data_IF_320297456043
#
_entry.id   IF_320297456043
#
_cell.length_a   1.000
_cell.length_b   1.000
_cell.length_c   1.000
_cell.angle_alpha   90.00
_cell.angle_beta   90.00
_cell.angle_gamma   90.00
#
_symmetry.space_group_name_H-M   'P 1'
#
loop_
_entity.id
_entity.type
_entity.pdbx_description
1 polymer ?
#
# COMPACT_ATOMS: atom_id res chain seq x y z
N UNK A 1 45.04 10.62 15.82
CA UNK A 1 44.57 9.92 14.45
C UNK A 1 44.94 10.81 13.49
N UNK A 2 46.04 10.54 12.39
CA UNK A 2 46.79 10.82 11.65
C UNK A 2 46.22 10.39 10.11
N UNK A 3 45.09 10.34 9.84
CA UNK A 3 44.36 9.46 9.03
C UNK A 3 43.93 10.21 7.90
N UNK A 4 44.33 10.30 6.16
CA UNK A 4 43.39 11.23 5.38
C UNK A 4 41.88 11.16 5.36
N UNK A 5 41.44 12.44 5.71
CA UNK A 5 39.90 11.93 5.34
C UNK A 5 39.58 11.39 4.20
N UNK A 6 38.47 10.54 4.55
CA UNK A 6 37.76 9.86 3.23
C UNK A 6 37.50 10.72 2.12
N UNK A 7 37.80 10.77 0.65
CA UNK A 7 37.33 11.89 -0.23
C UNK A 7 37.36 10.41 -1.48
N UNK A 8 35.89 11.37 -2.43
CA UNK A 8 36.13 10.71 -3.47
C UNK A 8 35.52 11.98 -4.81
N UNK A 9 35.30 11.77 -5.43
CA UNK A 9 35.52 12.59 -6.65
C UNK A 9 34.51 12.17 -7.49
N UNK A 10 33.40 13.01 -8.35
CA UNK A 10 32.75 12.92 -8.93
C UNK A 10 32.86 13.76 -10.41
N UNK A 11 32.68 13.07 -11.86
CA UNK A 11 33.04 13.74 -12.97
C UNK A 11 32.14 13.29 -14.24
N UNK A 12 31.39 14.46 -14.51
CA UNK A 12 30.85 14.01 -15.84
C UNK A 12 31.19 13.89 -17.05
N UNK A 13 30.95 12.77 -18.12
CA UNK A 13 32.16 12.66 -19.17
C UNK A 13 31.05 13.27 -20.48
N UNK A 14 31.87 14.06 -20.94
CA UNK A 14 31.49 14.73 -22.44
C UNK A 14 32.19 13.93 -23.85
N UNK A 15 31.71 14.50 -24.49
CA UNK A 15 32.00 14.06 -26.25
C UNK A 15 31.12 12.90 -26.57
N UNK A 16 29.69 12.11 -25.43
CA UNK A 16 28.95 11.10 -26.10
C UNK A 16 27.94 11.38 -27.02
N UNK A 17 28.49 11.03 -28.29
CA UNK A 17 26.98 11.30 -29.21
C UNK A 17 25.77 10.89 -29.07
N UNK A 18 24.60 11.79 -29.74
CA UNK A 18 23.55 11.41 -29.69
C UNK A 18 23.15 10.03 -29.64
N UNK A 19 22.74 9.08 -28.95
CA UNK A 19 22.11 7.93 -29.00
C UNK A 19 20.91 7.42 -29.73
N UNK A 20 21.28 6.08 -30.59
CA UNK A 20 20.17 5.93 -31.25
C UNK A 20 19.78 4.67 -30.71
N UNK A 21 18.54 3.93 -31.34
CA UNK A 21 18.55 2.77 -31.20
C UNK A 21 19.40 1.85 -31.81
N UNK A 22 19.25 0.65 -30.99
CA UNK A 22 20.81 -0.41 -31.26
C UNK A 22 22.51 -0.08 -30.51
N UNK A 23 21.97 0.99 -30.72
CA UNK A 23 23.51 1.32 -30.01
C UNK A 23 24.46 0.66 -28.72
N UNK A 24 25.54 0.40 -29.25
CA UNK A 24 25.71 -0.05 -28.06
C UNK A 24 27.05 1.03 -26.91
N UNK A 25 25.59 1.28 -25.93
CA UNK A 25 26.48 1.85 -24.63
C UNK A 25 27.54 1.81 -23.97
N UNK A 26 28.17 0.66 -23.84
CA UNK A 26 29.24 0.15 -23.19
C UNK A 26 30.50 0.80 -23.91
N UNK A 27 30.14 0.45 -25.59
CA UNK A 27 31.19 0.94 -25.97
C UNK A 27 31.67 2.31 -26.61
N UNK A 28 30.34 3.11 -26.73
CA UNK A 28 30.03 4.78 -26.53
C UNK A 28 30.98 5.28 -25.46
N UNK A 29 30.60 4.41 -24.66
CA UNK A 29 31.05 5.07 -22.89
C UNK A 29 32.76 4.57 -22.68
N UNK A 30 33.01 3.15 -23.13
CA UNK A 30 34.39 2.95 -23.44
C UNK A 30 35.12 4.33 -24.40
N UNK A 31 34.82 4.40 -25.41
CA UNK A 31 35.63 5.06 -26.64
C UNK A 31 35.92 6.84 -25.80
N UNK A 32 35.18 7.70 -24.75
CA UNK A 32 35.18 8.80 -24.18
C UNK A 32 35.79 9.03 -23.26
N UNK A 33 35.97 7.81 -22.23
CA UNK A 33 36.61 7.37 -21.10
C UNK A 33 37.56 6.06 -21.24
N UNK A 34 38.47 6.24 -21.54
CA UNK A 34 39.55 4.39 -21.96
C UNK A 34 40.24 4.69 -20.66
N UNK A 35 39.93 5.67 -19.70
CA UNK A 35 40.68 6.22 -18.23
C UNK A 35 39.90 5.47 -17.16
N UNK A 36 38.86 4.60 -17.91
CA UNK A 36 38.22 3.81 -16.48
C UNK A 36 39.12 3.05 -15.50
N UNK A 37 38.97 2.51 -14.64
CA UNK A 37 39.91 1.71 -13.75
C UNK A 37 38.73 0.98 -12.57
N UNK A 38 39.17 -0.18 -12.31
CA UNK A 38 38.67 -0.93 -11.41
C UNK A 38 38.28 -0.08 -10.07
N UNK A 39 37.06 -0.30 -9.51
CA UNK A 39 36.08 0.20 -8.26
C UNK A 39 35.34 1.62 -8.58
N UNK A 40 35.80 2.10 -10.31
CA UNK A 40 34.78 2.85 -10.61
C UNK A 40 33.12 2.74 -10.66
N UNK A 41 32.56 3.42 -10.32
CA UNK A 41 31.15 3.62 -10.97
C UNK A 41 30.84 4.45 -11.52
N UNK A 42 29.66 3.99 -12.57
CA UNK A 42 29.44 5.13 -13.86
C UNK A 42 27.39 5.06 -13.45
N UNK A 43 27.42 6.15 -13.34
CA UNK A 43 25.95 7.18 -13.38
C UNK A 43 25.43 7.45 -14.60
N UNK A 44 24.30 6.20 -14.84
CA UNK A 44 24.14 6.55 -16.69
C UNK A 44 22.66 6.90 -16.51
N UNK A 45 22.39 8.20 -17.23
CA UNK A 45 20.94 8.18 -17.69
C UNK A 45 19.89 7.18 -17.99
N UNK A 46 18.73 6.96 -17.38
CA UNK A 46 17.40 6.19 -17.87
C UNK A 46 17.16 6.26 -19.24
N UNK A 47 17.54 7.21 -20.09
CA UNK A 47 17.17 8.17 -21.27
C UNK A 47 17.98 7.87 -22.26
N UNK A 48 19.32 7.49 -22.41
CA UNK A 48 20.43 7.02 -23.20
C UNK A 48 19.83 5.54 -23.34
N UNK A 49 19.99 4.84 -22.41
CA UNK A 49 19.28 3.32 -21.99
C UNK A 49 18.24 2.69 -23.00
N UNK A 50 16.97 3.81 -22.82
CA UNK A 50 15.87 3.45 -23.20
C UNK A 50 15.87 3.95 -24.95
N UNK A 51 16.60 5.00 -25.34
CA UNK A 51 16.61 4.97 -26.43
C UNK A 51 17.62 4.19 -26.98
N UNK A 52 19.05 3.49 -26.83
CA UNK A 52 19.54 2.13 -27.22
C UNK A 52 18.50 1.49 -27.22
N UNK A 53 17.66 1.00 -26.38
CA UNK A 53 17.16 -0.02 -26.74
C UNK A 53 15.81 0.21 -27.52
N UNK A 54 15.57 1.26 -27.84
CA UNK A 54 14.54 1.47 -28.90
C UNK A 54 13.27 1.75 -28.37
N UNK A 55 13.17 2.32 -26.96
CA UNK A 55 12.10 2.62 -26.10
C UNK A 55 11.18 4.20 -26.37
N UNK A 56 11.44 4.90 -27.65
CA UNK A 56 10.91 5.65 -28.55
C UNK A 56 9.60 5.15 -28.76
N UNK A 57 8.48 5.94 -28.76
CA UNK A 57 7.31 4.83 -29.20
C UNK A 57 6.34 6.60 -29.47
N UNK A 58 5.87 6.49 -30.98
CA UNK A 58 5.27 6.99 -30.98
C UNK A 58 3.74 7.48 -30.41
N UNK A 59 3.06 8.69 -29.95
CA UNK A 59 1.94 9.02 -29.08
C UNK A 59 1.56 10.24 -29.35
N UNK A 60 0.12 10.16 -30.10
CA UNK A 60 -0.23 11.47 -29.92
C UNK A 60 -0.95 12.33 -28.83
N UNK A 61 -1.57 10.96 -27.75
CA UNK A 61 -1.93 11.44 -26.55
C UNK A 61 -0.85 10.46 -25.59
N UNK A 62 0.05 11.77 -24.89
CA UNK A 62 1.07 10.93 -24.20
C UNK A 62 0.41 10.25 -22.31
N UNK A 63 -1.29 10.98 -22.58
CA UNK A 63 -1.86 9.96 -21.22
C UNK A 63 -1.93 8.87 -21.34
N UNK A 64 -2.22 8.29 -22.81
CA UNK A 64 -2.35 6.29 -22.99
C UNK A 64 -0.92 5.93 -23.14
N UNK A 65 -0.03 6.46 -23.28
CA UNK A 65 1.45 5.83 -22.99
C UNK A 65 1.51 5.48 -21.74
N UNK A 66 1.06 6.80 -20.60
CA UNK A 66 1.02 6.51 -18.93
C UNK A 66 -0.05 5.49 -18.61
N UNK A 67 -1.19 5.28 -19.49
CA UNK A 67 -2.15 4.32 -18.99
C UNK A 67 -1.36 3.32 -19.36
N UNK A 68 -0.88 2.73 -20.13
CA UNK A 68 -0.16 1.55 -20.58
C UNK A 68 1.06 1.48 -19.48
N UNK A 69 1.92 1.81 -19.52
CA UNK A 69 3.05 1.80 -18.56
C UNK A 69 2.31 1.49 -16.97
N UNK A 70 0.96 1.84 -16.65
CA UNK A 70 0.68 2.39 -15.27
C UNK A 70 -0.05 0.65 -14.47
N UNK A 71 0.50 -0.13 -13.64
CA UNK A 71 -0.09 -1.02 -12.88
C UNK A 71 -1.01 -0.33 -12.27
N UNK A 72 -0.82 0.45 -11.26
CA UNK A 72 -2.22 1.14 -10.50
C UNK A 72 -1.85 2.67 -10.53
N UNK A 73 -2.63 3.33 -9.96
CA UNK A 73 -2.97 4.76 -9.57
C UNK A 73 -2.47 4.96 -8.22
N UNK A 74 -1.53 5.59 -7.83
CA UNK A 74 -1.01 5.69 -6.33
C UNK A 74 -1.78 7.07 -6.20
N UNK A 75 -1.47 8.35 -6.52
CA UNK A 75 -2.26 9.71 -5.98
C UNK A 75 -2.78 10.51 -7.92
N UNK A 76 -4.03 10.98 -7.82
CA UNK A 76 -4.63 12.05 -8.53
C UNK A 76 -4.68 13.28 -8.39
N UNK A 77 -3.85 15.02 -8.88
CA UNK A 77 -4.39 16.05 -8.35
C UNK A 77 -4.54 16.89 -9.88
N UNK A 78 -5.66 17.02 -10.68
CA UNK A 78 -6.39 17.08 -11.96
C UNK A 78 -5.59 15.96 -12.49
N UNK A 79 -4.51 16.61 -13.57
CA UNK A 79 -4.19 15.21 -14.93
C UNK A 79 -2.88 15.02 -14.24
N UNK A 80 -2.33 15.23 -13.10
CA UNK A 80 -1.00 14.69 -12.49
C UNK A 80 -1.46 13.73 -11.88
N UNK A 81 -0.44 12.49 -11.77
CA UNK A 81 -1.08 11.49 -11.52
C UNK A 81 0.95 10.77 -10.72
N UNK A 82 0.58 10.44 -9.82
CA UNK A 82 1.54 9.03 -8.86
C UNK A 82 0.78 8.08 -9.68
N UNK A 83 2.28 6.88 -10.10
CA UNK A 83 1.37 5.99 -10.27
C UNK A 83 2.50 4.79 -9.75
N UNK A 84 2.38 3.83 -9.71
CA UNK A 84 3.18 2.37 -10.00
C UNK A 84 3.13 2.43 -10.95
N UNK A 85 4.50 1.74 -11.72
CA UNK A 85 4.35 1.26 -13.26
C UNK A 85 5.51 -0.28 -13.17
N UNK A 86 5.40 -0.48 -14.41
CA UNK A 86 5.45 -2.08 -14.56
C UNK A 86 7.12 -2.52 -13.69
N UNK A 87 8.17 -1.79 -13.55
CA UNK A 87 9.41 -1.72 -12.86
C UNK A 87 9.07 -2.22 -11.53
N UNK A 88 8.04 -1.40 -10.67
CA UNK A 88 7.29 -1.08 -9.40
C UNK A 88 7.64 0.19 -8.83
N UNK A 89 8.20 1.41 -9.85
CA UNK A 89 8.54 2.26 -9.37
C UNK A 89 7.32 3.22 -8.90
N UNK A 90 7.53 3.86 -7.86
CA UNK A 90 5.88 4.90 -7.66
C UNK A 90 6.56 6.36 -8.03
N UNK A 91 6.24 6.52 -9.00
CA UNK A 91 6.46 7.97 -9.87
C UNK A 91 5.39 8.59 -10.70
N UNK A 92 5.82 10.16 -10.94
CA UNK A 92 4.84 10.95 -11.70
C UNK A 92 4.92 10.47 -13.40
N UNK A 93 3.80 10.22 -13.48
CA UNK A 93 3.64 9.73 -15.22
C UNK A 93 4.39 8.50 -15.58
N UNK A 94 4.33 7.55 -14.92
CA UNK A 94 5.23 6.00 -14.89
C UNK A 94 6.69 6.14 -15.17
N UNK A 95 7.00 7.49 -15.55
CA UNK A 95 8.80 7.83 -16.27
C UNK A 95 8.48 7.89 -16.94
N UNK A 96 6.93 8.14 -18.08
CA UNK A 96 7.24 8.67 -19.37
C UNK A 96 7.09 9.86 -19.92
N UNK A 97 8.86 10.33 -20.40
CA UNK A 97 9.16 11.33 -20.85
C UNK A 97 8.85 11.69 -21.89
N UNK A 98 8.54 13.46 -22.19
CA UNK A 98 8.07 13.70 -23.83
C UNK A 98 9.11 14.81 -23.88
N UNK A 99 9.71 14.86 -22.65
CA UNK A 99 11.26 16.10 -23.18
C UNK A 99 12.50 14.82 -23.90
N UNK A 100 13.25 15.83 -25.07
CA UNK A 100 14.62 15.62 -25.09
C UNK A 100 14.10 14.23 -26.26
N UNK A 101 12.89 14.04 -26.66
CA UNK A 101 12.36 13.42 -28.25
C UNK A 101 11.86 14.35 -29.22
N UNK A 102 11.64 13.50 -30.33
CA UNK A 102 11.39 14.01 -31.29
C UNK A 102 9.89 14.25 -31.10
N UNK A 103 8.94 15.53 -32.10
CA UNK A 103 7.66 15.54 -31.57
C UNK A 103 6.77 14.75 -32.37
N UNK A 104 6.23 14.25 -31.28
CA UNK A 104 5.13 13.48 -31.54
C UNK A 104 5.23 11.75 -30.95
N UNK A 105 6.22 12.04 -30.28
CA UNK A 105 7.30 11.02 -29.32
C UNK A 105 7.24 10.74 -27.76
N UNK A 106 7.40 9.61 -27.03
CA UNK A 106 7.03 9.88 -26.15
C UNK A 106 8.37 8.62 -25.57
N UNK A 107 9.40 8.66 -24.68
CA UNK A 107 10.26 7.78 -24.24
C UNK A 107 9.84 6.88 -22.93
N UNK A 108 9.69 5.71 -23.14
CA UNK A 108 9.08 4.63 -22.12
C UNK A 108 10.88 4.16 -21.37
N UNK A 109 10.55 4.44 -19.92
CA UNK A 109 11.54 3.27 -19.50
C UNK A 109 12.38 2.42 -19.61
N UNK A 110 13.59 2.09 -19.62
CA UNK A 110 14.03 0.91 -19.77
C UNK A 110 12.95 -0.48 -18.73
N UNK A 111 13.14 -1.87 -20.15
CA UNK A 111 11.76 -2.66 -19.51
C UNK A 111 12.59 -3.43 -18.39
N UNK A 112 13.87 -3.38 -18.41
CA UNK A 112 14.79 -4.19 -16.93
C UNK A 112 15.63 -3.42 -16.90
N UNK A 113 15.64 -2.20 -15.92
CA UNK A 113 16.85 -1.40 -16.40
C UNK A 113 18.25 -2.18 -15.24
N UNK A 114 18.05 -3.21 -14.38
CA UNK A 114 18.75 -4.20 -13.88
C UNK A 114 19.65 -4.72 -14.75
N UNK A 115 18.95 -5.01 -15.97
CA UNK A 115 19.58 -5.75 -17.21
C UNK A 115 20.56 -4.99 -18.44
N UNK A 116 20.04 -4.10 -18.04
CA UNK A 116 20.74 -2.74 -18.83
C UNK A 116 21.97 -2.80 -17.90
N UNK A 117 22.11 -2.34 -17.21
CA UNK A 117 23.01 -2.01 -16.07
C UNK A 117 24.16 -2.91 -16.28
N UNK A 118 23.70 -4.38 -16.00
CA UNK A 118 24.49 -5.33 -16.38
C UNK A 118 25.51 -5.53 -17.61
N UNK A 119 24.64 -5.33 -18.69
CA UNK A 119 24.79 -5.14 -20.08
C UNK A 119 26.09 -4.24 -20.01
N UNK A 120 25.99 -2.67 -19.51
CA UNK A 120 26.81 -2.15 -19.86
C UNK A 120 27.73 -2.92 -18.86
N UNK A 121 27.92 -2.61 -17.90
CA UNK A 121 28.74 -3.47 -17.11
C UNK A 121 29.90 -4.71 -18.00
N UNK A 122 29.38 -5.45 -18.37
CA UNK A 122 30.15 -6.65 -18.95
C UNK A 122 30.50 -5.94 -20.49
N UNK A 123 30.08 -5.08 -20.91
CA UNK A 123 30.85 -4.56 -22.43
C UNK A 123 31.81 -3.93 -21.93
N UNK A 124 31.96 -2.74 -20.38
CA UNK A 124 32.86 -2.05 -20.29
C UNK A 124 34.24 -3.28 -19.72
N UNK A 125 33.68 -4.36 -19.54
CA UNK A 125 35.16 -4.98 -18.78
C UNK A 125 35.25 -5.99 -20.26
N UNK A 126 34.71 -6.54 -20.86
CA UNK A 126 35.19 -6.89 -22.52
C UNK A 126 36.26 -5.86 -22.97
N UNK A 127 35.46 -4.57 -23.50
CA UNK A 127 36.29 -3.60 -23.90
C UNK A 127 37.75 -2.97 -23.41
N UNK A 128 37.54 -2.39 -22.27
CA UNK A 128 38.70 -1.95 -21.12
C UNK A 128 39.33 -2.88 -20.05
N UNK A 129 38.87 -4.13 -19.95
CA UNK A 129 39.56 -5.03 -18.76
C UNK A 129 38.98 -4.97 -17.41
N UNK A 130 38.17 -3.60 -16.85
CA UNK A 130 38.04 -3.14 -16.06
C UNK A 130 37.05 -3.79 -15.39
N UNK A 131 36.64 -3.95 -13.91
CA UNK A 131 35.70 -4.23 -12.75
C UNK A 131 35.01 -2.81 -12.28
N UNK A 132 34.03 -2.73 -12.95
CA UNK A 132 33.43 -1.58 -12.52
C UNK A 132 31.62 -1.63 -11.98
N UNK A 133 31.04 -0.61 -11.57
CA UNK A 133 29.91 -0.78 -10.82
C UNK A 133 29.14 0.43 -12.00
N UNK A 134 27.73 -0.03 -12.02
CA UNK A 134 26.92 0.81 -12.94
C UNK A 134 25.31 1.25 -12.24
N UNK A 135 25.04 1.99 -12.24
CA UNK A 135 23.41 2.76 -11.68
C UNK A 135 22.68 3.22 -12.84
N UNK A 136 21.90 2.92 -13.38
CA UNK A 136 21.05 3.78 -14.27
C UNK A 136 20.15 4.19 -13.28
N UNK A 137 19.86 5.80 -13.75
CA UNK A 137 19.29 6.52 -12.70
C UNK A 137 18.28 7.36 -13.56
N UNK A 138 17.00 7.65 -12.88
CA UNK A 138 15.95 8.64 -13.73
C UNK A 138 15.66 9.53 -12.56
N UNK A 139 15.15 10.52 -13.29
CA UNK A 139 14.22 11.88 -12.40
C UNK A 139 13.39 12.11 -11.09
N UNK A 140 13.47 11.59 -9.95
CA UNK A 140 11.95 11.60 -9.18
C UNK A 140 12.24 12.94 -8.94
N UNK A 141 10.57 13.39 -8.12
CA UNK A 141 10.09 14.10 -6.76
C UNK A 141 9.89 13.11 -6.26
N UNK A 142 9.92 13.44 -4.66
CA UNK A 142 9.27 12.76 -3.73
C UNK A 142 8.66 13.61 -2.33
N UNK A 143 8.04 12.75 -1.84
CA UNK A 143 7.21 12.86 -0.61
C UNK A 143 7.59 13.90 0.31
N UNK A 144 6.76 15.17 0.82
CA UNK A 144 7.69 16.69 1.61
C UNK A 144 8.65 17.31 1.24
N UNK A 145 8.92 17.11 0.19
CA UNK A 145 10.34 18.05 -0.14
C UNK A 145 10.14 18.32 -1.70
N UNK A 146 10.33 19.54 -1.88
CA UNK A 146 10.03 20.16 -3.13
C UNK A 146 11.75 20.18 -4.22
N UNK A 147 11.08 19.76 -5.35
CA UNK A 147 12.62 19.67 -6.24
C UNK A 147 12.60 18.18 -6.49
N UNK A 148 13.52 18.08 -7.72
CA UNK A 148 13.82 16.45 -8.06
C UNK A 148 14.88 16.22 -7.26
N UNK A 149 15.42 15.07 -7.68
CA UNK A 149 16.72 14.15 -7.91
C UNK A 149 16.72 13.08 -8.76
N UNK A 150 17.90 12.87 -9.03
CA UNK A 150 18.21 11.29 -9.36
C UNK A 150 17.95 10.63 -8.55
N UNK A 151 17.22 9.29 -8.74
CA UNK A 151 17.31 7.95 -7.88
C UNK A 151 17.82 6.76 -9.09
N UNK A 152 18.33 5.62 -8.30
CA UNK A 152 18.47 4.62 -9.05
C UNK A 152 17.39 3.93 -9.40
N UNK A 153 17.37 3.30 -10.76
CA UNK A 153 15.84 2.29 -11.24
C UNK A 153 16.81 1.33 -11.77
N UNK A 154 18.24 0.72 -11.49
CA UNK A 154 18.99 0.32 -12.65
C UNK A 154 20.42 0.16 -11.34
N UNK A 155 20.85 -1.05 -11.62
CA UNK A 155 21.99 -1.60 -10.69
C UNK A 155 22.86 -2.76 -10.82
N UNK A 156 24.52 -2.62 -10.86
CA UNK A 156 25.05 -3.91 -11.35
C UNK A 156 26.34 -4.08 -11.16
N UNK A 157 26.52 -4.76 -9.99
CA UNK A 157 28.19 -4.47 -9.38
C UNK A 157 28.74 -3.34 -8.72
N UNK A 158 27.13 -3.25 -7.92
CA UNK A 158 27.29 -2.07 -7.24
C UNK A 158 26.40 -2.36 -5.70
N UNK A 159 26.86 -2.22 -4.28
CA UNK A 159 25.96 -2.27 -3.32
C UNK A 159 25.31 -1.48 -3.50
N UNK A 160 23.81 -1.84 -3.38
CA UNK A 160 22.74 -0.78 -3.64
C UNK A 160 21.75 -0.42 -2.26
N UNK A 161 22.14 -1.31 -1.28
CA UNK A 161 21.60 -1.00 0.14
C UNK A 161 22.65 -1.53 1.01
N UNK A 162 22.83 -0.50 2.20
CA UNK A 162 23.69 -0.99 2.76
C UNK A 162 23.41 -0.97 4.28
N UNK A 163 22.99 -2.29 4.70
CA UNK A 163 22.00 -3.21 6.05
C UNK A 163 22.90 -2.94 6.73
N UNK A 164 23.00 -1.46 7.81
CA UNK A 164 23.73 -1.71 9.08
C UNK A 164 22.62 -2.39 10.22
N UNK A 165 21.55 -2.88 9.88
CA UNK A 165 20.60 -3.88 11.11
C UNK A 165 21.68 -5.26 11.53
N UNK A 166 21.05 -4.92 12.99
CA UNK A 166 21.92 -5.73 13.69
C UNK A 166 23.87 -5.62 14.14
N UNK A 167 23.90 -4.51 13.64
CA UNK A 167 25.49 -3.55 14.30
C UNK A 167 25.33 -2.87 15.32
N UNK A 168 26.28 -2.67 15.94
CA UNK A 168 26.26 -1.56 16.68
C UNK A 168 26.67 -0.38 16.03
N UNK A 169 26.48 1.00 17.04
CA UNK A 169 27.36 2.05 16.80
C UNK A 169 28.33 1.99 17.37
N UNK A 170 29.17 3.60 17.41
CA UNK A 170 30.02 3.62 17.96
C UNK A 170 29.83 3.78 19.53
N UNK A 171 29.17 4.00 20.56
CA UNK A 171 28.93 3.39 21.64
C UNK A 171 28.30 2.30 21.86
N UNK A 172 28.34 1.21 21.24
CA UNK A 172 27.71 -0.10 21.31
C UNK A 172 25.89 -0.10 21.15
N UNK A 173 25.27 0.63 21.06
CA UNK A 173 23.96 0.92 20.66
C UNK A 173 23.66 0.42 19.31
N UNK A 174 22.56 -0.99 20.07
CA UNK A 174 22.06 -1.48 18.68
C UNK A 174 21.67 -0.72 17.70
N UNK A 175 21.92 -0.89 16.22
CA UNK A 175 21.23 -0.26 15.05
C UNK A 175 20.12 -1.41 14.54
N UNK A 176 19.07 -0.80 14.57
CA UNK A 176 17.45 -1.58 14.49
C UNK A 176 16.85 -1.46 13.10
N UNK A 177 17.29 0.36 12.73
CA UNK A 177 16.27 0.67 11.31
C UNK A 177 17.32 1.54 10.49
N UNK A 178 18.94 1.21 10.54
CA UNK A 178 19.58 1.94 9.80
C UNK A 178 19.63 0.81 8.30
N UNK A 179 19.28 1.25 7.25
CA UNK A 179 19.70 0.45 5.70
C UNK A 179 20.06 1.91 5.16
N UNK A 180 20.88 2.39 4.74
CA UNK A 180 21.47 3.08 3.82
C UNK A 180 21.06 3.00 2.34
N UNK A 181 20.54 3.54 1.75
CA UNK A 181 19.87 3.70 -0.14
C UNK A 181 21.59 4.04 -1.08
N UNK A 182 22.65 3.18 -0.62
CA UNK A 182 23.63 3.50 -1.20
C UNK A 182 23.58 3.99 -2.81
N UNK A 183 22.99 3.06 -4.20
CA UNK A 183 22.95 3.48 -4.81
C UNK A 183 21.97 4.86 -5.32
N UNK A 184 20.80 5.66 -4.60
CA UNK A 184 20.28 6.54 -4.62
C UNK A 184 21.19 7.96 -4.17
N UNK A 185 21.87 7.19 -3.66
CA UNK A 185 23.21 8.31 -2.89
C UNK A 185 24.52 8.73 -4.09
N UNK A 186 24.42 7.82 -4.50
CA UNK A 186 25.29 8.01 -5.60
C UNK A 186 25.08 8.69 -6.97
N UNK A 187 23.48 8.03 -7.45
CA UNK A 187 22.59 8.19 -8.49
C UNK A 187 22.76 10.28 -8.05
N UNK A 188 21.79 10.85 -7.12
CA UNK A 188 22.50 12.06 -6.75
C UNK A 188 23.21 12.37 -6.54
N UNK A 189 24.79 12.25 -6.44
CA UNK A 189 26.03 12.95 -6.69
C UNK A 189 26.15 12.65 -8.24
N UNK A 190 26.02 11.90 -9.12
CA UNK A 190 26.01 11.91 -10.33
C UNK A 190 25.30 13.09 -10.85
N UNK A 191 23.84 13.35 -10.44
CA UNK A 191 23.30 14.14 -11.00
C UNK A 191 23.73 15.82 -10.94
N UNK A 192 24.49 15.91 -9.98
CA UNK A 192 25.26 17.25 -9.55
C UNK A 192 26.16 17.83 -11.07
N UNK A 193 26.97 16.53 -11.40
CA UNK A 193 27.67 16.90 -12.68
C UNK A 193 27.22 17.04 -13.70
N UNK A 194 25.81 15.83 -14.03
CA UNK A 194 25.31 15.66 -15.30
C UNK A 194 24.72 16.78 -15.68
N UNK A 195 23.80 17.53 -14.55
CA UNK A 195 23.01 18.70 -14.85
C UNK A 195 21.82 18.09 -15.32
N UNK A 196 20.54 18.93 -15.77
CA UNK A 196 19.22 18.40 -16.39
C UNK A 196 19.06 18.57 -17.93
N UNK A 197 19.96 19.99 -18.34
CA UNK A 197 20.17 20.36 -19.39
C UNK A 197 21.44 20.50 -20.40
N UNK A 198 22.56 20.23 -19.77
CA UNK A 198 24.09 19.80 -20.29
C UNK A 198 24.14 18.95 -21.26
N UNK A 199 23.40 17.65 -22.03
CA UNK A 199 23.54 16.89 -22.20
C UNK A 199 24.06 16.18 -22.38
N UNK A 200 25.12 15.50 -20.54
CA UNK A 200 25.88 14.74 -20.22
C UNK A 200 25.40 13.69 -19.30
N UNK A 201 25.10 12.53 -20.36
CA UNK A 201 24.38 11.22 -19.57
C UNK A 201 25.00 10.79 -18.85
N UNK A 202 26.03 10.81 -18.52
CA UNK A 202 26.47 9.65 -18.15
C UNK A 202 27.91 10.34 -16.72
N UNK A 203 28.27 10.16 -15.68
CA UNK A 203 29.26 10.63 -14.61
C UNK A 203 29.65 8.69 -13.98
N UNK A 204 31.27 9.61 -13.87
CA UNK A 204 31.96 8.14 -12.78
C UNK A 204 32.09 8.96 -11.56
N UNK A 205 31.91 8.11 -10.78
CA UNK A 205 32.08 8.37 -9.10
C UNK A 205 33.35 7.36 -9.01
N UNK A 206 34.67 8.03 -8.62
CA UNK A 206 35.87 6.93 -8.37
C UNK A 206 36.20 7.71 -6.63
N UNK A 207 36.84 6.66 -5.88
CA UNK A 207 37.46 6.71 -4.42
C UNK A 207 36.25 6.25 -3.88
N UNK A 208 35.44 5.13 -3.65
CA UNK A 208 34.00 4.63 -2.86
C UNK A 208 34.85 3.30 -3.27
N UNK A 209 35.66 2.47 -3.16
CA UNK A 209 35.76 0.87 -3.43
C UNK A 209 34.88 -0.35 -2.72
N UNK A 210 34.31 0.17 -1.71
CA UNK A 210 33.46 -0.38 -0.26
C UNK A 210 32.03 -0.15 -0.81
N UNK A 211 31.51 0.47 -2.41
CA UNK A 211 30.40 0.64 -2.68
C UNK A 211 30.06 -0.74 -4.00
N UNK A 212 31.44 -0.47 -4.65
CA UNK A 212 32.06 -1.91 -5.55
C UNK A 212 31.73 -2.96 -5.23
N UNK A 213 31.30 -3.96 -5.94
CA UNK A 213 31.05 -5.32 -5.23
C UNK A 213 29.93 -5.61 -4.67
N UNK A 214 29.26 -7.00 -4.30
CA UNK A 214 27.56 -7.23 -3.72
C UNK A 214 26.93 -7.30 -4.76
N UNK A 215 27.52 -8.46 -5.64
CA UNK A 215 26.48 -8.59 -6.75
C UNK A 215 25.40 -9.08 -5.74
N UNK A 216 24.12 -8.70 -5.12
CA UNK A 216 22.72 -8.67 -4.98
C UNK A 216 21.88 -9.18 -6.02
N UNK A 217 21.34 -10.13 -6.10
CA UNK A 217 20.39 -10.88 -7.88
C UNK A 217 19.37 -9.74 -7.93
N UNK A 218 18.91 -8.95 -7.24
CA UNK A 218 17.97 -8.13 -7.32
C UNK A 218 18.10 -6.83 -8.28
N UNK A 219 19.52 -6.42 -8.06
CA UNK A 219 19.81 -4.94 -8.21
C UNK A 219 18.85 -3.88 -7.41
N UNK A 220 18.63 -3.09 -8.44
CA UNK A 220 18.02 -1.40 -7.71
C UNK A 220 16.60 -1.78 -7.51
N UNK A 221 15.77 -3.45 -7.70
CA UNK A 221 14.51 -3.31 -7.38
C UNK A 221 14.32 -3.60 -5.97
N UNK A 222 15.37 -4.04 -4.88
CA UNK A 222 16.05 -4.01 -3.73
C UNK A 222 15.02 -2.66 -3.31
N UNK A 223 15.48 -1.46 -3.68
CA UNK A 223 14.79 -0.33 -3.40
C UNK A 223 13.49 -0.18 -3.29
N UNK A 224 12.75 -1.01 -4.29
CA UNK A 224 11.69 -0.53 -4.16
C UNK A 224 11.04 -1.20 -3.21
N UNK A 225 9.99 -0.58 -2.30
CA UNK A 225 9.29 -1.53 -1.04
C UNK A 225 8.23 -1.62 -1.45
N UNK A 226 7.80 -3.23 -1.29
CA UNK A 226 6.74 -4.38 -1.00
C UNK A 226 5.13 -3.53 -1.06
N UNK A 227 4.45 -4.15 -1.66
CA UNK A 227 3.29 -3.26 -1.04
C UNK A 227 2.74 -3.92 -0.07
N UNK A 228 2.95 -4.55 0.66
CA UNK A 228 2.65 -5.38 2.17
C UNK A 228 3.77 -4.32 3.28
N UNK A 229 4.77 -3.73 2.38
CA UNK A 229 6.00 -2.94 3.44
C UNK A 229 5.67 -1.31 3.18
N UNK A 230 4.94 -0.88 2.09
CA UNK A 230 4.42 0.63 1.85
C UNK A 230 3.10 1.49 2.92
N UNK A 231 3.87 1.95 3.79
CA UNK A 231 2.96 2.48 4.62
C UNK A 231 2.24 3.58 3.54
N UNK A 232 2.69 4.01 2.78
CA UNK A 232 1.97 5.19 2.20
C UNK A 232 1.34 4.75 0.55
N UNK A 233 1.08 3.74 0.51
CA UNK A 233 0.55 2.91 -0.70
C UNK A 233 -0.77 3.82 -1.76
N UNK A 234 -1.14 4.57 -0.13
CA UNK A 234 -2.00 5.33 -1.61
C UNK A 234 -2.02 7.02 -1.05
N UNK A 235 -1.95 7.88 -2.37
CA UNK A 235 -2.62 8.98 -1.94
C UNK A 235 -3.67 9.55 -1.28
N UNK A 236 -3.95 10.87 0.06
CA UNK A 236 -4.73 11.26 0.31
C UNK A 236 -6.20 10.56 0.04
N UNK A 237 -6.12 11.62 -1.13
CA UNK A 237 -7.70 11.32 -1.65
C UNK A 237 -8.21 9.59 -2.05
N UNK A 238 -7.37 9.25 -2.54
CA UNK A 238 -7.56 7.84 -2.82
C UNK A 238 -7.30 6.98 -2.15
N UNK A 239 -6.80 6.75 -0.91
CA UNK A 239 -7.18 6.47 0.83
C UNK A 239 -7.98 6.60 1.09
N UNK A 240 -8.99 7.63 0.54
CA UNK A 240 -10.33 8.35 1.71
C UNK A 240 -11.44 7.49 0.67
N UNK A 241 -11.42 7.49 -0.50
CA UNK A 241 -12.23 7.13 -1.36
C UNK A 241 -12.46 5.64 -1.32
N UNK A 242 -11.18 4.59 -0.91
CA UNK A 242 -10.99 3.13 -1.22
C UNK A 242 -11.29 2.99 0.02
N UNK A 243 -11.30 3.28 1.07
CA UNK A 243 -11.40 3.02 2.15
C UNK A 243 -12.66 2.40 2.54
N UNK A 244 -13.58 2.82 1.89
CA UNK A 244 -15.40 2.30 1.63
C UNK A 244 -15.03 1.07 1.04
N UNK A 245 -14.24 0.89 -0.01
CA UNK A 245 -14.50 0.06 -1.00
C UNK A 245 -13.31 -1.22 -0.78
N UNK A 246 -12.23 -0.73 0.22
CA UNK A 246 -11.24 -1.67 0.64
C UNK A 246 -11.79 -2.62 1.86
N UNK A 247 -12.92 -2.65 2.45
CA UNK A 247 -13.73 -2.96 3.54
C UNK A 247 -14.24 -4.42 3.19
N UNK A 248 -13.98 -5.64 3.42
CA UNK A 248 -14.67 -6.71 3.33
C UNK A 248 -15.38 -7.57 4.29
N UNK A 249 -16.34 -8.27 3.93
CA UNK A 249 -17.00 -9.39 4.69
C UNK A 249 -16.29 -10.30 4.57
N UNK A 250 -15.43 -10.15 5.65
CA UNK A 250 -14.55 -11.71 6.20
C UNK A 250 -14.60 -12.92 6.72
N UNK A 251 -14.99 -14.09 6.51
CA UNK A 251 -15.71 -15.12 7.11
C UNK A 251 -14.57 -15.74 7.60
N UNK A 252 -13.17 -15.84 7.81
CA UNK A 252 -12.31 -17.04 7.78
C UNK A 252 -11.21 -16.11 8.29
N UNK A 253 -10.75 -16.50 10.21
CA UNK A 253 -9.72 -15.51 10.09
C UNK A 253 -8.44 -16.83 10.76
N UNK A 254 -7.30 -16.22 11.17
CA UNK A 254 -6.05 -16.31 11.67
C UNK A 254 -6.51 -16.64 13.00
N UNK A 255 -5.59 -17.26 13.89
CA UNK A 255 -5.81 -17.46 15.46
C UNK A 255 -5.01 -16.14 16.04
N UNK A 256 -4.40 -15.36 15.29
CA UNK A 256 -3.63 -14.75 15.64
C UNK A 256 -4.23 -12.97 16.81
N UNK A 257 -3.95 -12.86 17.67
CA UNK A 257 -4.87 -12.05 18.83
C UNK A 257 -4.96 -10.42 17.64
N UNK A 258 -6.07 -9.98 18.39
CA UNK A 258 -6.51 -8.94 17.60
C UNK A 258 -6.00 -8.02 19.35
N UNK A 259 -5.64 -6.52 18.48
CA UNK A 259 -5.09 -5.12 19.42
C UNK A 259 -6.30 -4.91 20.04
N UNK A 260 -6.93 -4.80 20.90
CA UNK A 260 -8.36 -4.24 21.72
C UNK A 260 -7.93 -2.79 21.63
N UNK A 261 -7.06 -2.35 20.93
CA UNK A 261 -6.30 -0.67 20.83
C UNK A 261 -6.94 -0.59 20.09
N UNK A 262 -6.90 -0.98 18.94
CA UNK A 262 -7.11 -1.12 17.36
C UNK A 262 -9.00 -1.03 17.28
N UNK A 263 -9.37 -2.15 18.24
CA UNK A 263 -10.85 -2.15 18.05
C UNK A 263 -11.43 -0.64 18.85
N UNK A 264 -10.83 -0.09 19.65
CA UNK A 264 -11.50 0.96 20.29
C UNK A 264 -11.30 2.51 19.63
N UNK A 265 -10.42 2.19 19.22
CA UNK A 265 -9.86 3.52 18.04
C UNK A 265 -11.12 3.42 16.60
N UNK A 266 -11.45 1.79 16.33
CA UNK A 266 -12.45 1.87 15.67
C UNK A 266 -13.78 2.42 16.30
N UNK A 267 -14.12 2.18 17.35
CA UNK A 267 -14.97 2.06 17.62
C UNK A 267 -15.16 4.05 18.04
N UNK A 268 -14.16 4.64 18.39
CA UNK A 268 -14.18 6.20 17.91
C UNK A 268 -14.07 6.92 16.79
N UNK A 269 -14.31 6.30 15.81
CA UNK A 269 -14.31 6.45 14.67
C UNK A 269 -16.22 6.33 14.24
N UNK A 270 -16.13 4.75 14.91
CA UNK A 270 -17.59 4.84 14.49
C UNK A 270 -18.83 5.59 14.95
N UNK A 271 -18.17 5.95 16.22
CA UNK A 271 -19.49 7.07 16.96
C UNK A 271 -19.14 8.82 16.06
N UNK A 272 -18.75 8.93 15.08
CA UNK A 272 -18.82 9.97 14.38
C UNK A 272 -19.90 9.73 13.12
N UNK A 273 -20.38 8.80 13.05
CA UNK A 273 -21.46 8.99 12.26
C UNK A 273 -22.34 10.05 12.80
N UNK A 274 -23.36 10.30 11.31
CA UNK A 274 -24.54 11.12 11.47
C UNK A 274 -25.61 10.19 12.18
N UNK A 275 -26.20 11.41 13.77
CA UNK A 275 -26.85 11.22 14.50
C UNK A 275 -28.37 12.04 14.47
N UNK A 276 -29.38 11.57 14.69
CA UNK A 276 -30.65 12.54 14.58
C UNK A 276 -30.72 13.53 16.07
N UNK A 277 -30.86 14.34 16.08
CA UNK A 277 -31.43 15.09 17.20
C UNK A 277 -29.99 15.52 18.33
N UNK A 278 -29.04 15.70 17.75
CA UNK A 278 -27.58 15.92 18.53
C UNK A 278 -27.07 14.77 19.51
N UNK A 279 -27.87 13.22 19.16
CA UNK A 279 -27.99 12.13 19.94
C UNK A 279 -26.38 11.56 20.08
N UNK A 280 -26.73 10.11 20.75
CA UNK A 280 -25.30 9.37 20.64
C UNK A 280 -26.22 8.04 20.59
N UNK A 281 -26.72 7.41 20.10
CA UNK A 281 -27.35 5.94 19.78
C UNK A 281 -26.51 5.03 19.92
N UNK A 282 -25.27 5.17 19.91
CA UNK A 282 -24.39 3.89 19.40
C UNK A 282 -23.54 3.16 20.65
N UNK A 283 -23.73 2.34 21.25
CA UNK A 283 -22.81 1.68 22.34
C UNK A 283 -21.93 0.45 21.56
N UNK A 284 -21.20 0.19 22.24
CA UNK A 284 -20.28 -1.32 21.50
C UNK A 284 -20.02 -2.01 22.76
N UNK A 285 -20.54 -3.38 23.06
CA UNK A 285 -19.97 -4.21 23.73
C UNK A 285 -19.05 -4.66 23.51
N UNK A 286 -17.71 -5.02 23.39
CA UNK A 286 -16.44 -5.48 23.67
C UNK A 286 -16.22 -7.19 24.11
N UNK A 287 -16.20 -8.38 23.77
CA UNK A 287 -15.91 -9.36 24.31
C UNK A 287 -14.66 -9.79 24.07
N UNK A 288 -13.87 -9.37 24.85
CA UNK A 288 -12.43 -9.60 24.86
C UNK A 288 -11.90 -10.84 25.08
N UNK A 289 -12.62 -11.48 25.69
CA UNK A 289 -12.12 -12.87 26.61
C UNK A 289 -13.04 -13.90 25.81
N UNK A 290 -12.61 -14.83 25.72
CA UNK A 290 -13.27 -16.48 25.05
C UNK A 290 -14.20 -16.65 25.70
N UNK A 291 -14.25 -16.61 27.02
CA UNK A 291 -15.34 -17.28 27.72
C UNK A 291 -16.39 -16.54 27.68
N UNK A 292 -16.38 -15.10 27.58
CA UNK A 292 -17.54 -14.08 27.51
C UNK A 292 -17.93 -14.26 25.73
N UNK A 293 -17.16 -14.67 24.82
CA UNK A 293 -17.68 -14.61 23.46
C UNK A 293 -18.53 -16.37 23.30
N UNK A 294 -18.16 -17.24 24.14
CA UNK A 294 -18.72 -18.69 23.92
C UNK A 294 -20.03 -18.91 24.94
N UNK A 295 -19.94 -18.26 25.86
CA UNK A 295 -21.09 -18.10 26.83
C UNK A 295 -22.52 -17.65 25.32
N UNK A 296 -22.21 -15.84 25.05
CA UNK A 296 -23.26 -15.54 24.41
C UNK A 296 -23.55 -16.27 23.40
N UNK A 297 -22.69 -16.92 22.56
CA UNK A 297 -22.90 -17.75 21.25
C UNK A 297 -23.31 -19.13 21.52
N UNK A 298 -22.97 -19.56 22.38
CA UNK A 298 -23.80 -20.89 22.96
C UNK A 298 -25.55 -20.15 23.11
N UNK A 299 -25.47 -19.48 24.17
CA UNK A 299 -26.98 -19.32 24.92
C UNK A 299 -27.84 -18.67 23.54
N UNK A 300 -27.30 -18.44 22.24
CA UNK A 300 -27.70 -17.50 21.08
C UNK A 300 -27.73 -18.99 20.40
N UNK A 301 -27.20 -19.64 20.10
CA UNK A 301 -27.66 -21.00 19.45
C UNK A 301 -28.91 -21.48 20.35
N UNK A 302 -28.94 -21.97 21.31
CA UNK A 302 -29.77 -22.66 22.09
C UNK A 302 -30.79 -21.99 21.67
N UNK A 303 -31.22 -20.44 22.02
CA UNK A 303 -32.39 -19.79 21.61
C UNK A 303 -33.12 -19.96 20.19
N UNK A 304 -32.03 -19.90 19.05
CA UNK A 304 -32.19 -20.25 17.91
C UNK A 304 -32.37 -21.64 17.41
N UNK A 305 -32.09 -23.04 18.10
CA UNK A 305 -32.28 -24.20 18.27
C UNK A 305 -33.85 -24.50 18.74
N UNK A 306 -34.13 -23.73 19.82
CA UNK A 306 -35.66 -23.72 20.30
C UNK A 306 -36.44 -23.15 19.42
N UNK A 307 -36.36 -21.71 18.84
CA UNK A 307 -36.99 -21.40 17.67
C UNK A 307 -37.96 -22.52 16.33
N UNK A 308 -36.45 -22.79 15.98
CA UNK A 308 -36.47 -23.52 14.77
C UNK A 308 -37.12 -25.15 14.91
N UNK A 309 -37.30 -25.54 15.78
CA UNK A 309 -37.94 -27.16 16.83
C UNK A 309 -39.53 -25.96 16.56
N UNK A 310 -39.65 -25.07 17.19
CA UNK A 310 -40.96 -24.53 17.29
C UNK A 310 -41.58 -24.23 15.85
N UNK A 311 -40.61 -23.85 14.91
CA UNK A 311 -41.46 -24.17 13.51
C UNK A 311 -41.48 -25.49 12.80
N UNK A 312 -41.24 -26.42 13.38
CA UNK A 312 -41.22 -28.05 12.87
C UNK A 312 -39.85 -28.42 11.98
N UNK A 313 -39.09 -27.69 12.36
CA UNK A 313 -37.78 -28.11 11.21
C UNK A 313 -36.63 -29.61 11.82
N UNK A 314 -36.55 -30.23 11.04
CA UNK A 314 -35.79 -31.20 11.28
C UNK A 314 -34.31 -30.94 12.03
N UNK A 315 -34.06 -32.13 12.93
CA UNK A 315 -32.93 -31.71 13.32
C UNK A 315 -31.79 -31.85 12.56
N UNK A 316 -31.99 -32.47 11.38
CA UNK A 316 -31.07 -32.36 10.01
C UNK A 316 -30.54 -30.64 10.08
N UNK A 317 -31.99 -29.98 9.41
CA UNK A 317 -32.22 -29.19 9.18
C UNK A 317 -31.68 -27.70 9.94
N UNK A 318 -31.76 -27.84 11.25
CA UNK A 318 -31.18 -27.16 12.41
C UNK A 318 -30.12 -27.29 12.04
N UNK A 319 -29.26 -28.68 12.30
CA UNK A 319 -28.21 -28.68 12.42
C UNK A 319 -27.48 -27.51 11.15
N UNK A 320 -27.89 -27.55 9.82
CA UNK A 320 -27.24 -26.95 8.59
C UNK A 320 -27.49 -25.58 9.02
N UNK A 321 -28.57 -24.93 9.58
CA UNK A 321 -28.48 -23.54 9.54
C UNK A 321 -27.97 -23.20 10.33
N UNK A 322 -27.74 -23.78 12.19
CA UNK A 322 -26.50 -23.46 13.53
C UNK A 322 -25.13 -22.95 12.70
N UNK A 323 -24.61 -23.65 11.73
CA UNK A 323 -23.11 -24.04 11.12
C UNK A 323 -22.84 -22.79 10.42
N UNK A 324 -24.02 -21.84 9.92
CA UNK A 324 -23.85 -20.35 9.50
C UNK A 324 -23.61 -19.77 10.84
N UNK A 325 -23.42 -19.84 12.06
CA UNK A 325 -23.04 -19.24 12.99
C UNK A 325 -21.88 -19.18 13.06
N UNK A 326 -20.87 -20.16 12.43
CA UNK A 326 -19.60 -20.57 12.92
C UNK A 326 -18.52 -19.07 13.11
N UNK A 327 -19.23 -18.41 12.10
CA UNK A 327 -18.26 -17.32 11.47
C UNK A 327 -18.18 -16.16 12.82
N UNK A 328 -18.96 -16.24 13.27
CA UNK A 328 -18.86 -15.37 14.89
C UNK A 328 -18.06 -16.38 16.00
N UNK A 329 -18.35 -17.68 15.71
CA UNK A 329 -17.66 -18.84 16.79
C UNK A 329 -16.29 -18.74 16.84
N UNK A 330 -15.85 -18.78 15.42
CA UNK A 330 -14.54 -18.71 15.01
C UNK A 330 -13.86 -17.36 15.04
N UNK A 331 -14.39 -16.49 15.21
CA UNK A 331 -13.58 -15.13 15.44
C UNK A 331 -12.78 -15.51 16.82
N UNK A 332 -11.17 -14.28 16.58
CA UNK A 332 -10.95 -14.46 17.77
C UNK A 332 -11.20 -13.38 18.62
N UNK A 333 -12.33 -12.55 17.97
CA UNK A 333 -12.81 -10.97 18.52
C UNK A 333 -14.13 -11.21 18.70
N UNK A 334 -14.77 -10.50 19.23
CA UNK A 334 -16.33 -10.24 19.10
C UNK A 334 -16.83 -9.08 19.70
N UNK A 335 -17.63 -7.71 18.74
CA UNK A 335 -18.02 -6.73 19.39
C UNK A 335 -19.44 -6.94 18.97
N UNK A 336 -20.68 -6.50 20.06
CA UNK A 336 -21.78 -6.09 19.90
C UNK A 336 -22.35 -5.02 19.59
N UNK A 337 -22.78 -4.58 18.62
CA UNK A 337 -23.21 -2.50 18.66
C UNK A 337 -24.69 -3.07 19.17
N UNK A 338 -25.13 -2.05 20.17
CA UNK A 338 -26.07 -1.70 20.46
C UNK A 338 -26.72 -0.65 19.92
N UNK A 339 -27.71 0.09 19.65
CA UNK A 339 -28.69 0.79 19.78
C UNK A 339 -29.08 1.50 20.91
N UNK A 340 -29.22 2.58 21.24
CA UNK A 340 -29.90 2.97 22.27
C UNK A 340 -30.73 4.33 22.37
N UNK A 341 -31.66 4.54 22.83
CA UNK A 341 -32.84 5.82 22.77
C UNK A 341 -32.49 6.96 23.66
N UNK A 342 -31.48 7.07 24.34
CA UNK A 342 -30.59 8.14 24.84
C UNK A 342 -31.39 9.49 24.16
N UNK A 343 -32.21 10.37 24.26
CA UNK A 343 -32.78 11.71 23.56
C UNK A 343 -33.38 11.84 22.76
N UNK A 344 -34.38 10.75 22.49
CA UNK A 344 -35.20 10.58 21.75
C UNK A 344 -36.86 11.13 21.82
N UNK A 345 -37.32 11.49 21.09
CA UNK A 345 -38.88 12.05 21.46
C UNK A 345 -39.56 10.76 21.49
N UNK A 346 -40.58 10.85 22.31
CA UNK A 346 -42.18 10.11 22.44
C UNK A 346 -43.50 10.95 22.02
N UNK A 347 -43.59 10.50 21.07
CA UNK A 347 -44.77 11.06 20.41
C UNK A 347 -46.19 10.52 21.04
N UNK A 348 -45.98 9.64 21.39
CA UNK A 348 -47.58 9.05 22.08
C UNK A 348 -48.33 8.65 21.19
N UNK A 349 -47.58 8.43 19.72
CA UNK A 349 -48.52 7.92 18.27
C UNK A 349 -47.71 7.00 17.79
N UNK A 350 -48.48 5.63 17.33
CA UNK A 350 -47.54 4.41 17.16
C UNK A 350 -46.69 4.99 15.94
N UNK A 351 -47.30 5.49 14.82
CA UNK A 351 -46.63 6.11 13.12
C UNK A 351 -45.44 7.27 13.51
N UNK A 352 -45.66 7.49 14.55
CA UNK A 352 -44.42 8.60 14.71
C UNK A 352 -43.52 8.02 15.72
N UNK A 353 -43.55 7.34 16.94
CA UNK A 353 -42.60 6.59 17.78
C UNK A 353 -42.30 5.85 16.60
N UNK A 354 -42.37 5.01 15.91
CA UNK A 354 -41.98 3.68 14.74
C UNK A 354 -41.11 4.59 13.90
N UNK A 355 -41.20 5.95 13.65
CA UNK A 355 -40.73 6.71 12.99
C UNK A 355 -39.07 6.63 13.35
N UNK A 356 -39.59 7.56 14.67
CA UNK A 356 -38.26 8.42 15.73
C UNK A 356 -37.31 7.30 15.86
N UNK A 357 -37.97 6.04 16.15
CA UNK A 357 -36.81 4.24 16.08
C UNK A 357 -36.20 4.36 15.10
N UNK A 358 -36.97 4.33 13.81
CA UNK A 358 -36.22 4.01 12.69
C UNK A 358 -35.20 4.72 11.95
N UNK A 359 -35.38 6.37 12.64
CA UNK A 359 -34.28 6.88 12.48
C UNK A 359 -32.79 7.09 13.14
N UNK A 360 -33.43 6.25 14.68
CA UNK A 360 -31.89 5.82 15.51
C UNK A 360 -31.29 4.43 14.60
N UNK A 361 -32.43 3.42 14.34
CA UNK A 361 -31.35 2.41 13.46
C UNK A 361 -30.76 2.80 12.62
N UNK A 362 -31.08 3.58 11.82
CA UNK A 362 -30.75 4.11 10.57
C UNK A 362 -29.28 4.93 11.09
N UNK A 363 -29.41 5.75 11.86
CA UNK A 363 -27.53 6.10 12.60
C UNK A 363 -27.28 4.89 12.94
N UNK A 364 -27.47 3.84 13.63
CA UNK A 364 -26.75 2.66 14.05
C UNK A 364 -26.18 2.02 12.86
N UNK A 365 -26.74 1.75 11.84
CA UNK A 365 -26.26 1.02 10.66
C UNK A 365 -25.00 2.01 9.92
N UNK A 366 -24.76 3.43 10.24
CA UNK A 366 -24.10 4.27 9.43
C UNK A 366 -22.58 3.92 10.70
N UNK A 367 -23.15 4.07 12.08
CA UNK A 367 -21.81 3.69 12.94
C UNK A 367 -21.47 2.32 12.57
N UNK A 368 -21.96 1.09 12.62
CA UNK A 368 -21.81 0.10 12.44
C UNK A 368 -21.02 0.00 10.80
N UNK A 369 -21.24 0.64 9.76
CA UNK A 369 -20.30 0.88 8.75
C UNK A 369 -19.26 1.28 8.96
N UNK A 370 -19.19 2.42 9.89
CA UNK A 370 -18.18 3.42 10.15
C UNK A 370 -16.72 2.23 10.78
N UNK A 371 -17.02 1.53 11.94
CA UNK A 371 -16.63 0.55 12.50
C UNK A 371 -16.09 -0.19 11.81
N UNK A 372 -16.98 -1.06 10.89
CA UNK A 372 -16.29 -2.18 9.65
C UNK A 372 -15.42 -1.16 8.88
N UNK A 373 -15.70 -0.17 8.74
CA UNK A 373 -14.50 0.44 7.38
C UNK A 373 -12.97 0.85 8.65
N UNK A 374 -13.21 1.72 9.69
CA UNK A 374 -12.07 1.89 10.65
C UNK A 374 -11.29 0.24 10.66
N UNK A 375 -11.68 -0.53 11.09
CA UNK A 375 -11.32 -1.86 11.70
C UNK A 375 -10.34 -2.29 10.64
N UNK A 376 -11.09 -2.21 8.99
CA UNK A 376 -10.25 -2.58 7.58
C UNK A 376 -8.94 -1.45 7.82
N UNK A 377 -9.02 -0.36 8.19
CA UNK A 377 -7.76 0.28 8.06
C UNK A 377 -6.53 -0.16 9.44
N UNK A 378 -7.60 -0.24 10.46
CA UNK A 378 -6.41 -1.22 11.28
C UNK A 378 -5.78 -2.70 10.76
N UNK A 379 -5.54 -3.00 9.39
CA UNK A 379 -5.72 -4.03 9.15
C UNK A 379 -6.40 -5.19 8.96
N UNK A 380 -8.04 -5.16 10.13
CA UNK A 380 -8.20 -6.12 10.68
C UNK A 380 -10.04 -6.64 9.79
N UNK A 381 -9.79 -8.24 9.44
CA UNK A 381 -11.17 -8.19 8.76
C UNK A 381 -11.82 -7.94 9.52
N UNK A 382 -13.66 -8.12 8.98
CA UNK A 382 -14.79 -7.98 10.04
C UNK A 382 -16.09 -8.37 9.28
N UNK A 383 -16.67 -9.04 9.85
CA UNK A 383 -18.51 -9.38 9.77
C UNK A 383 -19.34 -9.18 10.59
N UNK A 384 -20.13 -8.37 9.58
CA UNK A 384 -21.59 -7.95 10.57
C UNK A 384 -22.63 -8.75 10.03
N UNK A 385 -22.90 -9.67 11.28
CA UNK A 385 -24.25 -10.55 11.51
C UNK A 385 -25.30 -10.36 12.73
N UNK A 386 -26.01 -10.24 11.86
CA UNK A 386 -27.91 -9.70 12.21
C UNK A 386 -28.60 -10.50 13.65
N UNK A 387 -27.64 -11.51 13.89
CA UNK A 387 -28.61 -13.17 14.74
C UNK A 387 -28.63 -12.65 16.03
N UNK A 388 -27.83 -11.43 16.55
CA UNK A 388 -28.34 -11.02 17.99
C UNK A 388 -29.62 -10.48 17.69
N UNK A 389 -29.86 -9.54 17.06
CA UNK A 389 -31.26 -9.13 16.72
C UNK A 389 -32.71 -9.85 16.65
N UNK A 390 -32.51 -11.42 16.40
CA UNK A 390 -33.35 -12.62 16.76
C UNK A 390 -33.57 -12.82 18.39
N UNK A 391 -32.69 -12.36 19.23
CA UNK A 391 -32.65 -13.17 20.67
C UNK A 391 -32.38 -11.99 21.61
N UNK A 392 -32.47 -11.01 20.79
CA UNK A 392 -32.37 -9.45 21.54
C UNK A 392 -32.19 -9.68 23.88
N UNK A 393 -33.50 -10.17 23.96
CA UNK A 393 -33.32 -10.62 25.18
C UNK A 393 -32.59 -11.41 26.25
N UNK A 394 -31.95 -12.34 24.97
CA UNK A 394 -30.90 -13.68 25.68
C UNK A 394 -29.57 -12.44 25.94
N UNK A 395 -29.34 -12.04 24.79
CA UNK A 395 -28.05 -11.34 24.89
C UNK A 395 -28.24 -10.29 26.46
N UNK A 396 -29.15 -9.40 25.72
CA UNK A 396 -29.02 -8.71 27.44
C UNK A 396 -28.55 -9.15 28.41
N UNK A 397 -29.06 -10.56 28.73
CA UNK A 397 -28.97 -11.45 30.02
C UNK A 397 -28.28 -11.76 29.94
N UNK A 398 -27.51 -12.33 29.03
CA UNK A 398 -25.95 -13.14 29.14
C UNK A 398 -24.63 -12.01 29.38
N UNK A 399 -25.22 -10.64 28.63
CA UNK A 399 -24.51 -9.82 29.18
C UNK A 399 -24.19 -8.43 30.49
N UNK A 400 -25.14 -9.14 30.59
CA UNK A 400 -25.57 -7.78 31.87
C UNK A 400 -25.87 -6.60 31.26
N UNK A 401 -26.73 -6.38 30.25
CA UNK A 401 -26.61 -4.73 29.40
C UNK A 401 -28.22 -4.47 30.30
N UNK A 402 -27.64 -3.35 30.42
CA UNK A 402 -29.44 -2.22 30.27
C UNK A 402 -30.92 -2.80 29.34
N UNK A 403 -31.92 -2.58 30.10
CA UNK A 403 -32.89 -2.86 29.29
C UNK A 403 -33.05 -1.88 27.65
N UNK A 404 -32.49 -0.92 28.27
CA UNK A 404 -32.77 0.09 27.23
C UNK A 404 -31.84 -0.15 25.93
N UNK A 405 -30.94 -1.09 26.23
CA UNK A 405 -29.80 -1.27 24.91
C UNK A 405 -30.33 -2.59 24.68
N UNK A 406 -30.52 -1.84 23.01
CA UNK A 406 -30.25 -2.88 21.89
C UNK A 406 -29.51 -3.59 21.08
N UNK A 407 -29.40 -4.90 21.25
CA UNK A 407 -28.27 -5.23 20.23
C UNK A 407 -28.79 -5.20 18.83
N UNK A 408 -27.78 -4.86 17.86
CA UNK A 408 -27.79 -4.52 16.34
C UNK A 408 -27.13 -5.43 15.54
N UNK A 409 -26.86 -7.00 16.01
CA UNK A 409 -26.11 -8.03 15.33
C UNK A 409 -24.98 -8.10 16.69
N UNK A 410 -23.75 -9.26 15.76
CA UNK A 410 -22.80 -9.18 16.20
C UNK A 410 -21.55 -8.93 15.17
N UNK A 411 -20.29 -8.14 15.75
CA UNK A 411 -19.23 -7.93 14.61
C UNK A 411 -18.32 -9.04 14.47
N UNK A 412 -18.18 -10.01 13.98
CA UNK A 412 -16.59 -10.59 13.50
C UNK A 412 -15.46 -10.15 13.84
N UNK A 413 -14.24 -10.31 14.02
CA UNK A 413 -12.98 -9.20 14.28
C UNK A 413 -11.66 -10.00 13.82
N UNK A 414 -11.18 -10.06 13.13
CA UNK A 414 -10.05 -10.88 13.14
C UNK A 414 -8.85 -10.68 11.87
N UNK A 415 -8.04 -11.43 12.02
CA UNK A 415 -6.70 -11.49 10.36
C UNK A 415 -7.58 -12.37 9.46
N UNK A 416 -7.92 -11.44 8.73
CA UNK A 416 -8.27 -12.48 7.37
C UNK A 416 -7.28 -13.85 7.30
N UNK A 417 -8.06 -14.90 7.25
CA UNK A 417 -6.76 -15.81 7.05
C UNK A 417 -6.35 -16.21 5.59
N UNK A 418 -7.11 -15.73 4.31
CA UNK A 418 -6.55 -15.34 3.12
C UNK A 418 -6.83 -13.94 2.63
N UNK A 419 -5.91 -13.16 1.01
CA UNK A 419 -6.11 -12.36 1.17
C UNK A 419 -7.90 -12.49 0.27
N UNK A 420 -8.54 -11.02 0.43
CA UNK A 420 -9.93 -10.98 0.04
C UNK A 420 -9.65 -11.27 -1.91
N UNK A 421 -10.88 -12.02 -2.32
CA UNK A 421 -11.47 -11.91 -3.21
C UNK A 421 -11.53 -10.36 -4.16
N UNK A 422 -11.09 -10.53 -5.29
CA UNK A 422 -11.61 -9.24 -6.37
C UNK A 422 -13.38 -8.81 -5.77
N UNK A 423 -13.84 -7.69 -6.00
CA UNK A 423 -15.40 -7.53 -6.22
C UNK A 423 -15.48 -7.36 -7.96
N UNK A 424 -16.49 -7.34 -8.05
CA UNK A 424 -16.79 -7.11 -9.57
C UNK A 424 -17.12 -5.76 -9.05
N UNK A 425 -16.39 -5.02 -10.23
CA UNK A 425 -17.31 -3.52 -10.29
C UNK A 425 -18.77 -3.46 -10.08
N UNK A 426 -19.10 -2.24 -9.80
CA UNK A 426 -20.39 -1.93 -9.90
C UNK A 426 -20.73 -0.78 -10.17
N UNK A 427 -21.64 -0.35 -11.38
CA UNK A 427 -21.63 0.93 -12.07
C UNK A 427 -22.62 1.53 -11.00
N UNK A 428 -22.88 2.89 -10.93
CA UNK A 428 -24.15 3.59 -9.61
C UNK A 428 -24.93 3.93 -10.47
N UNK A 429 -24.99 3.72 -11.83
CA UNK A 429 -26.40 3.27 -12.92
C UNK A 429 -27.75 2.72 -12.40
N UNK A 430 -27.23 1.66 -11.79
CA UNK A 430 -28.23 0.70 -11.46
C UNK A 430 -28.93 0.80 -10.11
N UNK A 431 -27.97 1.99 -9.13
CA UNK A 431 -28.57 2.29 -8.06
C UNK A 431 -29.23 3.76 -7.93
N UNK A 432 -29.08 4.28 -9.30
CA UNK A 432 -29.59 6.17 -8.93
C UNK A 432 -30.37 6.16 -9.66
N UNK A 433 -32.04 6.68 -9.70
CA UNK A 433 -32.66 7.32 -10.39
C UNK A 433 -32.60 9.25 -10.31
N UNK A 434 -32.19 9.70 -11.31
CA UNK A 434 -32.77 10.55 -11.70
C UNK A 434 -34.11 10.96 -11.91
N UNK A 435 -34.39 12.22 -11.27
CA UNK A 435 -35.66 13.10 -11.62
C UNK A 435 -35.89 14.40 -11.60
#
# INVERSE_FOLDING_TARGET
MTGVAPSYRVWALAGLPEVAAGDDLAKLIASVSPELVDGDVLIVTSKIVSKAEGRVVAADDREEAIDAETVRVVARRGTLRIVENRQGLVMAAAGVDASNTPSGTVLLLPEDPDASARHIRSGLREALGVDVGVVVTDTFGRPWRSGLTDVAIGAAGVRVLDDLRGGTDAYGNPLSATVVATADELAAAGDLVKGKAAGLPVAVVRGLPHVVGGDGEEGARALVRSAADDMFRLGTSEAVREAVTLRRTVREFTDDPVDPGAVRRAVAAAVTAPAPHHTTPWRFVLLESAGSRTRLLDAMRDAWIADLRRDGRSEESIAKRVRRGDVLRNAPYLAVPCLVMDGSHHYGDPRRDAAEREMFVVAAGAGVQNFLVALAGERLGSAWVSSTMFCRDVVRDVLGLPEGWDPMGAVAIGRPAAPPKERPARTASEFVAVR
#
